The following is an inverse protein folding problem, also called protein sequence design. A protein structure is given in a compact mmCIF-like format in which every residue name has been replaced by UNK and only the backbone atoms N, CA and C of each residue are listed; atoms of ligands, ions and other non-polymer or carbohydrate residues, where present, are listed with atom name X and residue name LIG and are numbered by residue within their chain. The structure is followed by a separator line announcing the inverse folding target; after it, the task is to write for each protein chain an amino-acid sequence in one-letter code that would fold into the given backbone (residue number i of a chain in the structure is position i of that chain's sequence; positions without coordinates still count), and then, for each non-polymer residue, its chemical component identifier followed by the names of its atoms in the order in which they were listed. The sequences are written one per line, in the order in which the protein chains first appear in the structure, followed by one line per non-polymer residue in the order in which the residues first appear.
data_IF_443099494982
#
_entry.id   IF_443099494982
#
_cell.length_a   1.000
_cell.length_b   1.000
_cell.length_c   1.000
_cell.angle_alpha   90.00
_cell.angle_beta   90.00
_cell.angle_gamma   90.00
#
_symmetry.space_group_name_H-M   'P 1'
#
loop_
_entity.id
_entity.type
_entity.pdbx_description
1 polymer ?
#
# COMPACT_ATOMS: atom_id res chain seq x y z
N UNK A 1 63.60 -62.00 34.45
CA UNK A 1 64.85 -62.66 33.00
C UNK A 1 65.65 -62.59 33.31
N UNK A 2 66.55 -62.12 33.97
CA UNK A 2 68.02 -62.51 34.32
C UNK A 2 68.36 -63.66 35.08
N UNK A 3 67.60 -63.51 36.13
CA UNK A 3 67.65 -65.46 36.42
C UNK A 3 67.56 -65.95 35.64
N UNK A 4 66.78 -66.97 35.23
CA UNK A 4 66.62 -67.67 34.31
C UNK A 4 67.60 -67.74 32.61
N UNK A 5 68.47 -66.96 32.55
CA UNK A 5 69.39 -66.79 31.09
C UNK A 5 70.77 -67.07 32.37
N UNK A 6 70.94 -67.38 33.27
CA UNK A 6 72.04 -67.57 34.51
C UNK A 6 71.57 -68.73 34.90
N UNK A 7 70.72 -69.26 34.85
CA UNK A 7 70.07 -70.80 35.19
C UNK A 7 70.29 -71.37 33.41
N UNK A 8 69.86 -71.26 33.00
CA UNK A 8 70.12 -71.58 31.42
C UNK A 8 71.82 -71.51 31.29
N UNK A 9 72.56 -70.67 31.35
CA UNK A 9 73.96 -70.90 31.35
C UNK A 9 74.87 -71.97 31.84
N UNK A 10 74.09 -71.96 33.20
CA UNK A 10 74.46 -72.90 33.93
C UNK A 10 74.16 -74.49 33.87
N UNK A 11 73.04 -74.38 33.34
CA UNK A 11 72.49 -75.83 32.65
C UNK A 11 73.69 -75.83 31.91
N UNK A 12 73.87 -75.44 30.40
CA UNK A 12 74.65 -75.08 29.09
C UNK A 12 75.67 -75.85 29.76
N UNK A 13 76.46 -75.13 30.64
CA UNK A 13 77.98 -75.27 30.70
C UNK A 13 77.78 -76.91 31.24
N UNK A 14 76.61 -77.52 32.12
CA UNK A 14 76.75 -79.32 32.59
C UNK A 14 76.88 -80.18 31.55
N UNK A 15 75.75 -79.44 30.86
CA UNK A 15 75.45 -80.19 28.98
C UNK A 15 76.41 -80.55 28.58
N UNK A 16 76.84 -79.34 28.36
CA UNK A 16 78.94 -79.65 27.65
C UNK A 16 80.10 -80.27 28.04
N UNK A 17 79.82 -80.48 29.52
CA UNK A 17 80.52 -80.82 30.31
C UNK A 17 80.36 -82.69 29.51
N UNK A 18 79.33 -82.41 30.05
CA UNK A 18 78.66 -84.33 29.91
C UNK A 18 78.27 -84.33 28.16
N UNK A 19 78.74 -83.77 27.12
CA UNK A 19 78.84 -83.79 25.79
C UNK A 19 80.31 -84.09 25.13
N UNK A 20 80.92 -83.04 25.77
CA UNK A 20 82.31 -83.45 25.76
C UNK A 20 83.00 -84.70 26.60
N UNK A 21 82.63 -85.08 27.34
CA UNK A 21 82.88 -86.50 27.56
C UNK A 21 82.37 -87.22 26.76
N UNK A 22 80.65 -87.42 26.24
CA UNK A 22 80.26 -88.51 25.41
C UNK A 22 80.88 -88.53 23.92
N UNK A 23 81.19 -87.16 23.35
CA UNK A 23 82.25 -87.14 22.34
C UNK A 23 83.46 -87.97 22.13
N UNK A 24 84.09 -87.68 23.21
CA UNK A 24 85.81 -88.16 23.55
C UNK A 24 85.28 -89.66 24.06
N UNK A 25 84.12 -90.32 24.65
CA UNK A 25 84.01 -91.61 24.47
C UNK A 25 83.80 -92.29 23.53
N UNK A 26 82.46 -92.04 22.48
CA UNK A 26 82.12 -91.99 21.18
C UNK A 26 83.51 -91.97 20.36
N UNK A 27 84.45 -91.54 20.44
CA UNK A 27 85.54 -91.15 19.22
C UNK A 27 86.69 -92.34 19.81
N UNK A 28 86.85 -92.92 21.19
CA UNK A 28 87.63 -93.49 21.59
C UNK A 28 86.68 -95.03 21.51
N UNK A 29 85.14 -95.30 21.06
CA UNK A 29 84.95 -96.43 21.03
C UNK A 29 84.76 -96.67 19.27
N UNK A 30 84.89 -95.64 18.62
CA UNK A 30 84.65 -95.90 17.04
C UNK A 30 85.76 -96.39 16.55
N UNK A 31 86.89 -96.80 17.46
CA UNK A 31 88.30 -96.43 16.59
C UNK A 31 88.71 -98.80 17.36
N UNK A 32 87.78 -98.92 18.29
CA UNK A 32 87.95 -100.41 18.87
C UNK A 32 86.95 -101.80 17.93
N UNK A 33 87.67 -102.79 17.14
CA UNK A 33 87.66 -103.79 16.85
C UNK A 33 87.11 -105.00 17.77
N UNK A 34 87.53 -105.09 19.14
CA UNK A 34 87.26 -105.96 20.40
C UNK A 34 86.99 -105.51 21.45
N UNK A 35 86.60 -105.92 22.82
CA UNK A 35 86.58 -105.52 23.60
C UNK A 35 88.13 -105.95 24.56
N UNK A 36 88.50 -106.57 24.00
CA UNK A 36 90.04 -106.94 24.10
C UNK A 36 91.39 -106.08 24.24
N UNK A 37 91.02 -105.16 23.65
CA UNK A 37 91.76 -103.98 23.34
C UNK A 37 92.29 -103.05 23.99
N UNK A 38 90.82 -102.73 25.54
CA UNK A 38 90.59 -101.51 25.79
C UNK A 38 91.81 -101.88 27.16
N UNK A 39 92.11 -103.36 27.67
CA UNK A 39 92.73 -103.65 28.95
C UNK A 39 94.43 -103.60 28.88
N UNK A 40 94.80 -103.57 27.28
CA UNK A 40 96.75 -103.72 26.89
C UNK A 40 96.92 -102.50 26.19
N UNK A 41 96.47 -101.54 25.95
CA UNK A 41 97.05 -100.06 25.47
C UNK A 41 97.08 -99.35 26.40
N UNK A 42 98.57 -98.36 26.74
CA UNK A 42 99.06 -97.19 27.29
C UNK A 42 97.78 -96.08 26.59
N UNK A 43 96.86 -95.21 27.85
CA UNK A 43 95.98 -94.30 28.09
C UNK A 43 97.08 -92.97 26.80
N UNK A 44 96.50 -93.35 25.37
CA UNK A 44 97.15 -91.93 24.31
C UNK A 44 96.58 -90.88 25.13
N UNK A 45 97.63 -89.70 25.16
CA UNK A 45 97.21 -88.21 25.73
C UNK A 45 96.23 -87.48 24.57
N UNK A 46 94.92 -87.16 25.10
CA UNK A 46 94.15 -85.75 24.84
C UNK A 46 94.31 -85.50 23.38
N UNK A 47 92.84 -85.73 22.91
CA UNK A 47 92.56 -85.12 21.21
C UNK A 47 92.70 -83.61 21.43
N UNK A 48 93.83 -82.82 20.82
CA UNK A 48 93.80 -81.65 20.70
C UNK A 48 92.33 -80.92 20.00
N UNK A 49 92.38 -79.89 21.08
CA UNK A 49 92.00 -78.30 20.94
C UNK A 49 90.55 -78.05 19.95
N UNK A 50 90.41 -78.72 19.09
CA UNK A 50 88.83 -78.64 17.64
C UNK A 50 87.51 -78.43 18.71
N UNK A 51 87.26 -78.94 19.59
CA UNK A 51 86.10 -78.72 20.12
C UNK A 51 85.59 -77.63 20.69
N UNK A 52 87.22 -77.02 21.65
CA UNK A 52 87.06 -75.93 22.43
C UNK A 52 86.64 -74.32 20.91
N UNK A 53 87.43 -74.68 20.29
CA UNK A 53 87.71 -73.82 19.20
C UNK A 53 86.32 -73.73 18.38
N UNK A 54 85.43 -74.73 17.73
CA UNK A 54 84.42 -74.61 17.67
C UNK A 54 83.05 -73.89 18.38
N UNK A 55 83.49 -74.04 19.39
CA UNK A 55 82.44 -73.50 20.31
C UNK A 55 82.47 -72.45 20.35
N UNK A 56 84.14 -71.65 20.56
CA UNK A 56 84.47 -70.04 20.63
C UNK A 56 83.57 -69.41 19.09
N UNK A 57 83.86 -69.86 17.89
CA UNK A 57 83.35 -69.72 16.93
C UNK A 57 82.01 -69.31 17.16
N UNK A 58 81.00 -70.71 17.63
CA UNK A 58 79.48 -70.79 17.02
C UNK A 58 79.45 -70.08 18.54
N UNK A 59 79.63 -69.51 19.75
CA UNK A 59 79.86 -68.65 20.63
C UNK A 59 79.38 -67.12 20.12
N UNK A 60 80.42 -66.85 18.97
CA UNK A 60 80.62 -65.42 18.59
C UNK A 60 79.17 -65.52 17.06
N UNK A 61 79.29 -66.77 16.52
CA UNK A 61 78.22 -66.31 15.83
C UNK A 61 76.41 -65.94 16.65
N UNK A 62 76.40 -67.26 17.68
CA UNK A 62 75.31 -66.55 18.36
C UNK A 62 75.12 -65.31 18.52
N UNK A 63 76.18 -65.16 19.36
CA UNK A 63 76.62 -63.44 19.79
C UNK A 63 75.96 -62.36 18.64
N UNK A 64 76.40 -62.62 17.65
CA UNK A 64 76.24 -61.32 15.92
C UNK A 64 74.96 -61.92 15.59
N UNK A 65 74.26 -63.19 15.72
CA UNK A 65 72.87 -63.27 15.42
C UNK A 65 71.68 -62.95 16.51
N UNK A 66 71.98 -62.84 17.81
CA UNK A 66 71.26 -61.96 19.19
C UNK A 66 71.17 -60.39 18.47
N UNK A 67 72.51 -60.01 18.39
CA UNK A 67 72.67 -58.97 17.47
C UNK A 67 72.31 -58.25 16.49
N UNK A 68 72.23 -58.60 15.50
CA UNK A 68 71.32 -58.87 14.50
C UNK A 68 69.74 -58.93 14.25
N UNK A 69 69.12 -59.56 15.29
CA UNK A 69 68.00 -59.87 15.95
C UNK A 69 67.54 -58.97 16.79
N UNK A 70 68.28 -58.43 17.81
CA UNK A 70 68.01 -56.75 18.39
C UNK A 70 67.95 -56.03 17.26
N UNK A 71 68.86 -55.67 16.63
CA UNK A 71 68.30 -54.62 15.84
C UNK A 71 67.35 -54.88 14.92
N UNK A 72 66.81 -55.89 14.27
CA UNK A 72 66.08 -55.76 13.56
C UNK A 72 64.35 -55.39 14.13
N UNK A 73 64.74 -56.05 15.43
CA UNK A 73 63.43 -56.15 16.70
C UNK A 73 63.03 -54.33 16.44
N UNK A 74 64.25 -53.62 16.97
CA UNK A 74 64.26 -52.33 17.06
C UNK A 74 63.79 -51.86 16.07
N UNK A 75 64.26 -51.77 14.74
CA UNK A 75 63.65 -51.36 13.28
C UNK A 75 62.13 -51.79 13.36
N UNK A 76 61.72 -53.47 13.50
CA UNK A 76 59.95 -53.05 13.09
C UNK A 76 59.27 -52.85 14.32
N UNK A 77 59.75 -52.69 15.78
CA UNK A 77 59.51 -52.03 16.66
C UNK A 77 58.98 -49.97 15.99
N UNK A 78 59.83 -49.85 15.97
CA UNK A 78 59.64 -47.94 15.00
C UNK A 78 58.85 -47.95 13.79
N UNK A 79 58.44 -49.15 13.14
CA UNK A 79 57.68 -49.33 12.03
C UNK A 79 56.09 -49.51 12.38
N UNK A 80 56.32 -50.16 13.36
CA UNK A 80 55.17 -50.76 14.30
C UNK A 80 54.73 -49.00 14.76
N UNK A 81 55.40 -48.53 15.27
CA UNK A 81 54.65 -47.20 16.06
C UNK A 81 54.68 -46.36 15.01
N UNK A 82 55.54 -45.87 13.97
CA UNK A 82 55.04 -44.85 12.66
C UNK A 82 53.91 -45.58 12.01
N UNK A 83 53.09 -46.56 11.59
CA UNK A 83 52.23 -47.45 11.43
C UNK A 83 51.00 -46.99 12.40
N UNK A 84 51.57 -46.90 13.17
CA UNK A 84 50.23 -46.57 14.88
C UNK A 84 49.77 -44.84 14.70
N UNK A 85 50.90 -44.14 14.77
CA UNK A 85 50.46 -42.90 14.34
C UNK A 85 50.20 -42.57 12.99
N UNK A 86 50.51 -43.18 11.99
CA UNK A 86 49.59 -42.98 10.84
C UNK A 86 47.79 -43.38 10.83
N UNK A 87 47.55 -44.30 11.39
CA UNK A 87 46.82 -45.02 11.90
C UNK A 87 45.93 -43.95 12.43
N UNK A 88 45.98 -43.64 13.31
CA UNK A 88 45.96 -42.36 14.22
C UNK A 88 45.15 -41.38 13.33
N UNK A 89 46.70 -40.75 12.55
CA UNK A 89 45.96 -39.41 11.61
C UNK A 89 44.93 -39.76 10.42
N UNK A 90 44.87 -40.61 10.30
CA UNK A 90 44.03 -41.48 9.08
C UNK A 90 42.40 -41.34 9.75
N UNK A 91 42.56 -42.10 11.53
CA UNK A 91 40.99 -42.07 12.23
C UNK A 91 40.71 -40.81 12.30
N UNK A 92 41.14 -39.79 13.14
CA UNK A 92 41.13 -38.50 12.84
C UNK A 92 40.13 -37.49 11.84
N UNK A 93 41.13 -38.07 10.80
CA UNK A 93 40.81 -37.26 9.17
C UNK A 93 39.10 -38.17 8.65
N UNK A 94 39.10 -38.95 8.67
CA UNK A 94 37.47 -39.57 8.61
C UNK A 94 36.88 -39.16 9.21
N UNK A 95 37.21 -38.87 11.06
CA UNK A 95 35.62 -38.51 11.71
C UNK A 95 35.33 -37.31 10.94
N UNK A 96 36.40 -36.49 10.80
CA UNK A 96 36.75 -35.30 10.24
C UNK A 96 35.33 -34.99 9.13
N UNK A 97 35.61 -35.96 8.41
CA UNK A 97 35.13 -35.99 6.57
C UNK A 97 33.65 -36.61 7.01
N UNK A 98 33.61 -37.60 7.96
CA UNK A 98 32.43 -37.50 8.09
C UNK A 98 31.28 -36.44 9.04
N UNK A 99 32.15 -35.71 10.30
CA UNK A 99 31.22 -34.61 10.48
C UNK A 99 31.11 -33.32 9.01
N UNK A 100 32.08 -33.23 8.17
CA UNK A 100 31.64 -32.55 7.14
C UNK A 100 30.67 -32.70 6.11
N UNK A 101 30.42 -34.11 6.39
CA UNK A 101 29.29 -34.93 5.56
C UNK A 101 28.08 -34.82 5.79
N UNK A 102 28.11 -34.67 6.91
CA UNK A 102 26.61 -34.61 7.98
C UNK A 102 26.13 -33.14 8.11
N UNK A 103 27.08 -32.47 7.99
CA UNK A 103 27.06 -31.03 8.18
C UNK A 103 26.56 -30.52 6.44
N UNK A 104 27.07 -30.98 5.59
CA UNK A 104 26.62 -30.51 4.11
C UNK A 104 24.71 -31.21 3.85
N UNK A 105 25.09 -32.52 4.36
CA UNK A 105 23.42 -33.19 4.79
C UNK A 105 22.40 -31.72 4.94
N UNK A 106 22.86 -31.83 6.17
CA UNK A 106 22.14 -30.94 6.83
C UNK A 106 21.80 -29.20 6.09
N UNK A 107 23.17 -28.72 5.52
CA UNK A 107 22.72 -27.42 5.06
C UNK A 107 21.58 -27.80 3.46
N UNK A 108 22.09 -29.18 2.89
CA UNK A 108 20.95 -29.38 1.90
C UNK A 108 19.50 -29.23 2.50
N UNK A 109 19.50 -29.81 3.26
CA UNK A 109 18.09 -29.69 3.49
C UNK A 109 17.22 -27.94 3.98
N UNK A 110 18.16 -26.79 4.86
CA UNK A 110 17.56 -26.06 5.37
C UNK A 110 17.57 -25.53 3.75
N UNK A 111 18.48 -25.27 2.46
CA UNK A 111 18.58 -24.86 1.39
C UNK A 111 16.81 -25.25 0.84
N UNK A 112 16.64 -26.53 0.79
CA UNK A 112 15.85 -27.01 -0.11
C UNK A 112 14.46 -26.30 1.01
N UNK A 113 14.60 -26.24 1.94
CA UNK A 113 13.03 -24.96 3.22
C UNK A 113 12.99 -23.80 2.58
N UNK A 114 14.51 -23.00 2.28
CA UNK A 114 14.12 -21.92 1.94
C UNK A 114 14.00 -21.69 0.47
N UNK A 115 14.47 -22.78 -0.26
CA UNK A 115 13.49 -22.98 -1.57
C UNK A 115 12.20 -22.89 -1.80
N UNK A 116 11.68 -24.15 -1.06
CA UNK A 116 10.27 -23.75 -0.95
C UNK A 116 9.78 -22.77 -0.53
N UNK A 117 10.20 -22.17 0.46
CA UNK A 117 9.31 -20.87 1.39
C UNK A 117 9.83 -19.51 -0.18
N UNK A 118 10.78 -19.29 -0.96
CA UNK A 118 11.01 -18.85 -1.56
C UNK A 118 9.73 -18.80 -2.91
N UNK A 119 9.71 -20.01 -3.34
CA UNK A 119 8.61 -20.41 -4.24
C UNK A 119 7.14 -19.85 -3.72
N UNK A 120 6.93 -20.65 -2.43
CA UNK A 120 5.35 -19.91 -1.63
C UNK A 120 5.33 -18.39 -1.87
N UNK A 121 6.57 -17.81 -1.50
CA UNK A 121 6.40 -16.10 -1.46
C UNK A 121 5.80 -15.73 -2.62
N UNK A 122 7.04 -16.35 -3.89
CA UNK A 122 6.44 -15.99 -5.24
C UNK A 122 5.24 -15.88 -6.01
N UNK A 123 5.06 -17.69 -5.16
CA UNK A 123 2.91 -17.22 -6.12
C UNK A 123 1.93 -16.80 -5.60
N UNK A 124 2.53 -16.05 -4.18
CA UNK A 124 1.88 -14.98 -3.07
C UNK A 124 1.77 -13.78 -3.99
N UNK A 125 2.73 -13.04 -4.37
CA UNK A 125 2.87 -12.07 -4.94
C UNK A 125 2.17 -11.63 -6.68
N UNK A 126 2.34 -12.87 -7.01
CA UNK A 126 1.85 -13.02 -8.27
C UNK A 126 0.18 -12.81 -8.07
N UNK A 127 -0.48 -13.74 -6.93
CA UNK A 127 -2.08 -13.33 -6.80
C UNK A 127 -1.97 -11.88 -6.19
N UNK A 128 -1.55 -11.41 -5.21
CA UNK A 128 -1.70 -10.24 -4.79
C UNK A 128 -1.86 -9.13 -5.80
N UNK A 129 -0.86 -9.19 -6.94
CA UNK A 129 -0.49 -8.43 -8.11
C UNK A 129 -1.67 -8.37 -9.22
N UNK A 130 -2.49 -9.75 -9.19
CA UNK A 130 -3.55 -10.15 -9.87
C UNK A 130 -4.87 -9.56 -9.43
N UNK A 131 -4.57 -9.56 -7.85
CA UNK A 131 -5.84 -8.81 -7.14
C UNK A 131 -5.86 -7.00 -7.45
N UNK A 132 -4.59 -6.60 -7.55
CA UNK A 132 -4.06 -5.56 -7.22
C UNK A 132 -4.81 -4.52 -8.96
N UNK A 133 -4.08 -5.65 -9.42
CA UNK A 133 -4.96 -5.38 -11.37
C UNK A 133 -6.14 -5.24 -11.01
N UNK A 134 -7.11 -6.25 -10.63
CA UNK A 134 -8.27 -5.93 -10.79
C UNK A 134 -9.15 -4.98 -10.07
N UNK A 135 -8.73 -4.61 -8.94
CA UNK A 135 -9.38 -3.32 -8.27
C UNK A 135 -8.88 -2.49 -8.79
N UNK A 136 -7.48 -2.40 -9.61
CA UNK A 136 -7.42 -1.35 -10.56
C UNK A 136 -7.96 -0.63 -11.84
N UNK A 137 -8.43 -1.83 -12.58
CA UNK A 137 -9.06 -2.21 -13.53
C UNK A 137 -10.79 -1.38 -13.25
N UNK A 138 -11.40 -2.07 -12.06
CA UNK A 138 -12.39 -0.93 -11.49
C UNK A 138 -12.71 0.09 -11.18
N UNK A 139 -11.47 0.39 -10.22
CA UNK A 139 -11.01 1.86 -9.89
C UNK A 139 -11.26 2.93 -11.18
N UNK A 140 -10.73 2.46 -12.36
CA UNK A 140 -11.00 3.16 -13.94
C UNK A 140 -11.95 3.33 -14.64
N UNK A 141 -12.96 1.94 -14.40
CA UNK A 141 -14.05 1.95 -14.75
C UNK A 141 -14.98 2.50 -14.13
N UNK A 142 -15.17 2.87 -12.53
CA UNK A 142 -15.77 4.21 -11.64
C UNK A 142 -15.28 5.22 -11.97
N UNK A 143 -14.33 5.40 -12.47
CA UNK A 143 -13.92 6.80 -12.26
C UNK A 143 -14.03 7.67 -14.13
N UNK A 144 -14.58 6.72 -14.77
CA UNK A 144 -15.16 6.94 -16.57
C UNK A 144 -16.71 7.26 -15.78
N UNK A 145 -17.45 6.12 -15.51
CA UNK A 145 -18.89 6.36 -15.18
C UNK A 145 -18.72 7.96 -14.44
N UNK A 146 -18.05 7.96 -13.47
CA UNK A 146 -18.13 9.30 -12.80
C UNK A 146 -18.06 9.93 -13.53
N UNK A 147 -17.20 10.13 -14.32
CA UNK A 147 -16.94 11.24 -15.64
C UNK A 147 -18.17 11.71 -16.45
N UNK A 148 -18.63 10.85 -16.98
CA UNK A 148 -20.04 10.28 -17.52
C UNK A 148 -20.97 11.38 -16.84
N UNK A 149 -21.20 11.18 -16.00
CA UNK A 149 -22.50 11.17 -14.78
C UNK A 149 -22.00 12.93 -14.67
N UNK A 150 -20.94 12.88 -14.22
CA UNK A 150 -20.72 14.91 -14.32
C UNK A 150 -20.62 15.25 -15.22
N UNK A 151 -20.47 15.13 -16.07
CA UNK A 151 -20.65 15.76 -17.93
C UNK A 151 -22.08 15.44 -18.39
N UNK A 152 -22.88 14.93 -17.86
CA UNK A 152 -24.19 15.02 -17.97
C UNK A 152 -25.00 16.03 -16.92
N UNK A 153 -24.19 16.09 -15.67
CA UNK A 153 -24.83 16.71 -14.90
C UNK A 153 -24.46 18.17 -14.86
N UNK A 154 -23.33 18.43 -15.93
CA UNK A 154 -22.98 20.18 -15.96
C UNK A 154 -24.04 20.09 -17.18
N UNK A 155 -24.03 19.19 -18.64
CA UNK A 155 -24.60 19.55 -19.60
C UNK A 155 -26.46 19.99 -19.19
N UNK A 156 -26.59 19.01 -18.23
CA UNK A 156 -27.95 19.71 -17.59
C UNK A 156 -28.24 20.61 -16.61
N UNK A 157 -26.76 21.20 -16.06
CA UNK A 157 -27.24 22.46 -15.42
C UNK A 157 -26.66 23.33 -16.78
N UNK A 158 -25.85 23.59 -16.90
CA UNK A 158 -26.23 24.02 -18.39
C UNK A 158 -27.35 24.98 -18.94
N UNK A 159 -28.53 23.62 -19.60
CA UNK A 159 -29.61 24.00 -19.96
C UNK A 159 -30.93 24.63 -18.96
N UNK A 160 -30.66 23.91 -17.08
CA UNK A 160 -31.48 23.97 -16.26
C UNK A 160 -31.22 25.44 -15.66
N UNK A 161 -32.65 26.22 -16.09
CA UNK A 161 -32.87 27.26 -15.09
C UNK A 161 -33.22 27.45 -14.07
N UNK A 162 -32.81 25.81 -13.12
CA UNK A 162 -33.54 25.88 -12.02
C UNK A 162 -32.21 25.23 -10.86
N UNK A 163 -31.96 25.94 -9.98
CA UNK A 163 -30.84 25.43 -9.04
C UNK A 163 -31.72 25.09 -7.88
N UNK A 164 -30.98 24.00 -7.20
CA UNK A 164 -31.98 23.22 -5.85
C UNK A 164 -30.97 23.82 -4.96
N UNK A 165 -31.75 24.95 -4.18
CA UNK A 165 -31.07 25.43 -2.43
C UNK A 165 -31.05 24.47 -1.65
N UNK A 166 -32.24 23.84 -1.52
CA UNK A 166 -31.89 23.28 -0.24
C UNK A 166 -33.19 22.53 -0.46
N UNK A 167 -33.37 21.18 0.50
CA UNK A 167 -34.16 19.93 0.31
C UNK A 167 -34.71 19.42 1.54
N UNK A 168 -35.79 19.41 2.17
CA UNK A 168 -36.29 18.70 3.44
C UNK A 168 -37.55 17.89 3.33
N UNK A 169 -38.40 17.07 4.52
CA UNK A 169 -38.79 16.27 3.87
C UNK A 169 -40.34 16.86 3.29
N UNK A 170 -40.83 18.03 3.79
CA UNK A 170 -41.64 18.47 3.63
C UNK A 170 -41.64 19.82 2.48
N UNK A 171 -40.20 20.73 2.67
CA UNK A 171 -40.00 21.61 1.79
C UNK A 171 -38.84 21.83 0.70
N UNK A 172 -38.79 22.30 -0.53
CA UNK A 172 -37.93 22.17 -1.56
C UNK A 172 -37.66 23.66 -1.64
N UNK A 173 -36.37 23.96 -1.34
CA UNK A 173 -36.20 25.54 -2.38
C UNK A 173 -35.12 25.54 -3.40
N UNK A 174 -35.98 26.83 -4.77
CA UNK A 174 -35.17 25.93 -5.97
C UNK A 174 -34.74 27.47 -6.30
N UNK A 175 -33.90 27.93 -6.79
CA UNK A 175 -33.68 29.60 -7.36
C UNK A 175 -34.02 29.51 -8.80
N UNK A 176 -35.02 29.90 -9.25
CA UNK A 176 -34.95 30.02 -10.86
C UNK A 176 -33.80 31.50 -11.46
N UNK A 177 -33.10 30.87 -12.63
CA UNK A 177 -32.05 31.87 -13.52
C UNK A 177 -32.65 31.67 -14.46
N UNK A 178 -33.63 33.00 -14.75
CA UNK A 178 -33.97 32.36 -16.38
C UNK A 178 -33.38 33.27 -16.92
N UNK A 179 -32.64 32.34 -18.28
CA UNK A 179 -31.61 32.82 -19.56
C UNK A 179 -32.48 33.26 -20.71
N UNK A 180 -32.65 34.51 -20.86
CA UNK A 180 -33.36 35.52 -21.75
C UNK A 180 -32.29 35.03 -22.67
N UNK A 181 -33.69 34.57 -23.95
CA UNK A 181 -33.20 34.37 -25.32
C UNK A 181 -32.53 35.33 -26.20
N UNK A 182 -32.43 36.82 -25.12
CA UNK A 182 -31.34 37.76 -25.53
C UNK A 182 -30.16 37.61 -24.73
N UNK A 183 -28.93 37.48 -25.25
CA UNK A 183 -27.66 37.85 -24.74
C UNK A 183 -27.60 39.37 -23.99
N UNK A 184 -28.32 40.31 -24.55
CA UNK A 184 -28.20 41.61 -23.75
C UNK A 184 -29.11 42.24 -22.30
N UNK A 185 -29.93 40.75 -22.14
CA UNK A 185 -30.70 40.95 -21.17
C UNK A 185 -30.29 39.85 -20.07
N UNK A 186 -29.55 39.11 -20.19
CA UNK A 186 -29.35 37.70 -19.08
C UNK A 186 -28.74 37.69 -17.99
N UNK A 187 -28.21 39.12 -18.22
CA UNK A 187 -26.95 39.22 -16.80
C UNK A 187 -27.58 40.04 -15.67
N UNK A 188 -29.19 40.91 -16.05
CA UNK A 188 -29.70 41.92 -15.59
C UNK A 188 -30.79 41.48 -14.04
N UNK A 189 -31.37 40.21 -14.74
CA UNK A 189 -32.45 40.11 -13.99
C UNK A 189 -31.64 38.99 -12.56
N UNK A 190 -32.13 39.76 -11.44
CA UNK A 190 -31.54 38.68 -9.77
C UNK A 190 -32.29 37.84 -10.22
N UNK A 191 -31.94 36.01 -9.71
CA UNK A 191 -32.54 35.30 -9.64
C UNK A 191 -33.81 35.10 -8.89
N UNK A 192 -34.58 34.60 -8.76
CA UNK A 192 -35.92 34.12 -7.86
C UNK A 192 -35.85 32.96 -7.57
N UNK A 193 -35.73 33.54 -5.75
CA UNK A 193 -35.82 32.14 -4.93
C UNK A 193 -37.47 31.51 -4.76
N UNK A 194 -37.63 30.04 -4.65
CA UNK A 194 -38.89 29.84 -4.75
C UNK A 194 -39.07 28.64 -3.77
N UNK A 195 -40.09 28.65 -2.46
CA UNK A 195 -40.31 27.84 -1.85
C UNK A 195 -41.38 27.18 -1.71
N UNK A 196 -40.97 25.71 -2.22
CA UNK A 196 -42.52 24.86 -2.17
C UNK A 196 -42.78 24.24 -0.92
N UNK A 197 -43.60 23.63 -0.44
CA UNK A 197 -44.10 23.34 1.01
C UNK A 197 -45.01 22.16 0.14
N UNK A 198 -44.77 21.43 0.96
CA UNK A 198 -45.93 19.96 0.79
C UNK A 198 -46.89 19.20 1.59
N UNK A 199 -47.55 18.89 1.98
CA UNK A 199 -48.42 18.31 3.08
C UNK A 199 -49.03 16.66 2.88
N UNK A 200 -49.25 15.99 3.74
CA UNK A 200 -49.16 14.54 3.14
C UNK A 200 -50.65 14.32 2.55
N UNK A 201 -51.21 15.28 1.49
CA UNK A 201 -52.46 15.20 1.09
C UNK A 201 -52.12 15.13 -0.58
N UNK A 202 -50.72 15.32 -0.39
CA UNK A 202 -50.11 15.08 -1.84
C UNK A 202 -50.26 16.75 -3.14
N UNK A 203 -50.55 17.81 -2.00
CA UNK A 203 -50.98 19.19 -2.14
C UNK A 203 -49.87 20.18 -1.99
N UNK A 204 -48.93 20.75 -3.11
CA UNK A 204 -48.06 21.61 -2.74
C UNK A 204 -48.33 22.89 -2.52
N UNK A 205 -48.16 24.09 -2.09
CA UNK A 205 -47.81 25.39 -1.87
C UNK A 205 -46.74 25.98 -2.15
N UNK A 206 -46.39 26.43 -3.56
CA UNK A 206 -45.44 27.72 -4.06
C UNK A 206 -45.58 28.56 -3.81
N UNK A 207 -44.62 29.41 -2.90
CA UNK A 207 -43.97 30.82 -2.60
C UNK A 207 -42.68 31.10 -3.69
N UNK A 208 -42.81 32.66 -4.18
CA UNK A 208 -41.72 33.42 -4.03
C UNK A 208 -40.72 33.81 -2.31
N UNK A 209 -39.56 33.38 -2.03
CA UNK A 209 -39.17 34.13 -1.04
C UNK A 209 -38.77 35.52 -1.25
N UNK A 210 -38.82 36.10 -0.58
CA UNK A 210 -38.50 37.69 -0.57
C UNK A 210 -37.32 38.11 -1.15
N UNK A 211 -37.71 38.73 -2.31
CA UNK A 211 -36.60 39.12 -3.24
C UNK A 211 -37.13 40.52 -3.77
N UNK A 212 -35.74 40.73 -4.67
CA UNK A 212 -36.50 42.68 -5.03
C UNK A 212 -37.19 42.68 -6.38
N UNK A 213 -38.08 42.02 -6.58
CA UNK A 213 -39.65 42.28 -7.51
C UNK A 213 -40.22 41.14 -6.84
N UNK A 214 -41.70 41.87 -6.17
CA UNK A 214 -42.65 40.69 -5.33
C UNK A 214 -43.50 40.08 -6.50
N UNK A 215 -42.86 39.80 -8.00
CA UNK A 215 -43.97 39.38 -9.65
C UNK A 215 -44.85 38.51 -9.03
N UNK A 216 -44.66 38.02 -7.68
CA UNK A 216 -45.89 36.68 -7.40
C UNK A 216 -46.16 36.82 -5.93
N UNK A 217 -46.80 37.68 -5.55
CA UNK A 217 -47.58 37.58 -3.89
C UNK A 217 -48.40 36.48 -4.34
N UNK A 218 -49.04 35.90 -5.66
CA UNK A 218 -49.72 34.87 -5.74
C UNK A 218 -49.16 33.49 -4.80
N UNK A 219 -49.43 32.97 -3.90
CA UNK A 219 -49.02 31.44 -3.30
C UNK A 219 -49.69 30.84 -4.71
N UNK A 220 -49.70 29.99 -5.38
CA UNK A 220 -49.52 28.92 -6.58
C UNK A 220 -49.99 27.91 -5.22
N UNK A 221 -50.60 27.57 -5.46
CA UNK A 221 -51.17 25.81 -4.90
C UNK A 221 -52.03 24.98 -5.46
N UNK A 222 -51.63 23.76 -5.79
CA UNK A 222 -51.94 22.64 -6.65
C UNK A 222 -51.92 21.25 -5.97
N UNK A 223 -52.12 20.16 -6.78
CA UNK A 223 -51.44 19.15 -6.98
C UNK A 223 -50.15 18.98 -7.28
N UNK A 224 -49.22 17.44 -6.38
CA UNK A 224 -47.92 17.56 -6.77
C UNK A 224 -47.45 17.37 -8.13
N UNK A 225 -48.45 16.36 -8.82
CA UNK A 225 -48.35 16.29 -10.06
C UNK A 225 -48.14 17.31 -11.42
N UNK A 226 -48.85 18.67 -10.27
CA UNK A 226 -49.18 20.09 -11.48
C UNK A 226 -48.03 20.87 -11.11
N UNK A 227 -46.77 20.34 -10.57
CA UNK A 227 -45.64 21.66 -9.95
C UNK A 227 -44.75 21.86 -11.13
N UNK A 228 -44.66 20.83 -11.65
CA UNK A 228 -43.30 21.33 -13.10
C UNK A 228 -44.46 22.32 -13.81
N UNK A 229 -45.68 22.52 -14.24
CA UNK A 229 -46.52 23.00 -14.88
C UNK A 229 -46.23 24.38 -14.14
N UNK A 230 -46.84 24.47 -12.30
CA UNK A 230 -46.69 25.73 -11.62
C UNK A 230 -45.36 26.40 -11.92
N UNK A 231 -44.51 25.90 -11.70
CA UNK A 231 -42.59 26.10 -11.63
C UNK A 231 -42.44 26.93 -13.00
N UNK A 232 -43.37 26.40 -14.18
CA UNK A 232 -43.25 26.79 -15.52
C UNK A 232 -43.64 28.18 -15.88
N UNK A 233 -44.64 27.71 -15.49
CA UNK A 233 -45.58 29.60 -15.28
C UNK A 233 -45.10 30.46 -14.64
N UNK A 234 -44.68 30.47 -13.35
CA UNK A 234 -44.38 30.90 -12.78
C UNK A 234 -42.54 31.53 -13.52
N UNK A 235 -42.02 31.28 -14.01
CA UNK A 235 -40.44 31.31 -15.39
C UNK A 235 -41.30 32.03 -16.11
N UNK A 236 -42.43 31.99 -16.88
CA UNK A 236 -43.16 32.40 -18.04
C UNK A 236 -43.13 33.89 -17.66
N UNK A 237 -44.22 34.21 -16.15
CA UNK A 237 -44.37 35.58 -16.05
C UNK A 237 -43.11 36.20 -15.39
N UNK A 238 -41.95 35.43 -14.73
CA UNK A 238 -41.04 36.46 -14.72
C UNK A 238 -40.28 36.69 -16.42
N UNK A 239 -40.22 35.78 -17.09
CA UNK A 239 -39.51 36.44 -18.22
C UNK A 239 -40.27 37.18 -18.56
N UNK A 240 -41.72 37.26 -18.87
CA UNK A 240 -42.83 38.21 -20.17
C UNK A 240 -42.55 39.65 -19.15
N UNK A 241 -42.23 39.81 -17.72
CA UNK A 241 -41.54 41.04 -17.18
C UNK A 241 -40.47 41.49 -16.85
N UNK A 242 -39.81 40.51 -17.60
CA UNK A 242 -37.70 41.15 -17.90
C UNK A 242 -37.54 42.26 -18.02
N UNK A 243 -38.32 42.99 -18.77
CA UNK A 243 -37.50 44.35 -18.87
C UNK A 243 -38.13 45.40 -17.72
N UNK A 244 -39.38 45.43 -17.06
CA UNK A 244 -39.83 46.04 -16.23
C UNK A 244 -39.26 46.00 -14.76
N UNK A 245 -38.49 44.78 -14.38
CA UNK A 245 -38.34 44.13 -13.87
C UNK A 245 -36.57 44.80 -13.43
N UNK A 246 -35.80 44.07 -14.74
CA UNK A 246 -34.45 45.44 -14.76
C UNK A 246 -34.67 46.63 -14.44
N UNK A 247 -35.69 47.19 -15.35
CA UNK A 247 -35.51 48.75 -14.73
C UNK A 247 -35.97 49.27 -13.56
N UNK A 248 -36.64 48.46 -12.68
CA UNK A 248 -37.15 48.48 -11.59
C UNK A 248 -35.85 48.13 -10.31
N UNK A 249 -35.17 47.28 -10.86
CA UNK A 249 -34.16 46.71 -10.18
C UNK A 249 -32.97 47.36 -9.93
N UNK A 250 -32.75 48.22 -11.36
CA UNK A 250 -31.94 49.60 -11.81
C UNK A 250 -32.30 50.63 -10.55
N UNK A 251 -33.87 50.73 -10.88
CA UNK A 251 -34.11 52.18 -9.56
C UNK A 251 -34.00 51.76 -8.17
N UNK A 252 -34.02 51.03 -7.88
CA UNK A 252 -34.15 50.70 -6.24
C UNK A 252 -32.14 51.10 -6.07
N UNK A 253 -31.34 51.36 -6.91
CA UNK A 253 -29.98 51.47 -6.76
C UNK A 253 -29.93 52.62 -6.41
N UNK A 254 -30.74 53.49 -7.26
CA UNK A 254 -30.66 54.97 -7.47
C UNK A 254 -31.68 56.08 -7.04
N UNK A 255 -32.73 55.33 -6.29
CA UNK A 255 -33.58 56.00 -5.46
C UNK A 255 -34.46 54.68 -4.40
N UNK A 256 -34.97 55.44 -3.55
CA UNK A 256 -35.77 54.60 -2.77
C UNK A 256 -37.17 54.68 -3.27
N UNK A 257 -37.23 53.23 -3.66
CA UNK A 257 -38.28 52.74 -4.52
C UNK A 257 -38.92 51.62 -4.02
N UNK A 258 -40.41 51.58 -3.61
CA UNK A 258 -41.09 50.20 -3.55
C UNK A 258 -42.22 49.79 -4.74
N UNK A 259 -42.08 48.45 -5.48
CA UNK A 259 -43.13 48.32 -6.53
C UNK A 259 -44.00 46.99 -5.48
N UNK A 260 -44.88 47.40 -5.93
CA UNK A 260 -46.35 46.53 -5.76
C UNK A 260 -46.95 46.16 -6.60
N UNK A 261 -46.50 44.51 -7.17
CA UNK A 261 -47.26 43.96 -8.33
C UNK A 261 -48.57 43.96 -8.21
N UNK A 262 -48.85 43.45 -7.25
CA UNK A 262 -50.78 43.28 -7.40
C UNK A 262 -51.05 44.30 -7.96
N UNK A 263 -50.60 45.82 -7.58
CA UNK A 263 -51.43 46.89 -7.49
C UNK A 263 -50.85 47.39 -8.93
N UNK A 264 -49.79 46.85 -9.55
CA UNK A 264 -49.17 47.47 -10.53
C UNK A 264 -48.42 48.98 -10.00
N UNK A 265 -48.26 49.48 -9.30
CA UNK A 265 -48.01 50.69 -8.02
C UNK A 265 -46.42 50.38 -7.78
N UNK A 266 -45.58 51.45 -8.33
CA UNK A 266 -44.40 51.86 -7.77
C UNK A 266 -44.54 52.61 -6.77
N UNK A 267 -43.86 53.20 -5.71
CA UNK A 267 -43.87 53.97 -4.92
C UNK A 267 -42.74 54.72 -4.81
N UNK A 268 -42.35 55.87 -4.84
CA UNK A 268 -41.19 56.48 -4.32
C UNK A 268 -41.25 57.33 -3.67
N UNK A 269 -40.40 57.45 -2.26
CA UNK A 269 -39.69 57.76 -1.40
C UNK A 269 -38.98 59.34 -1.44
N UNK A 270 -39.10 60.67 -2.18
CA UNK A 270 -38.41 61.52 -2.45
C UNK A 270 -37.66 61.98 -1.46
N UNK A 271 -38.97 62.13 -0.36
CA UNK A 271 -37.84 62.37 0.78
C UNK A 271 -38.71 62.15 2.25
N UNK A 272 -38.39 62.01 3.76
CA UNK A 272 -39.36 61.91 4.83
C UNK A 272 -40.88 61.61 4.70
N UNK A 273 -41.17 62.59 4.13
CA UNK A 273 -42.23 63.62 3.97
C UNK A 273 -43.09 63.26 2.48
N UNK A 274 -42.27 63.29 1.75
CA UNK A 274 -42.87 63.22 -0.05
C UNK A 274 -42.69 61.84 -0.48
N UNK A 275 -43.80 61.77 -0.46
CA UNK A 275 -44.39 59.98 -1.53
C UNK A 275 -44.94 60.46 -2.82
N UNK A 276 -44.46 59.85 -3.82
CA UNK A 276 -44.71 59.91 -5.23
C UNK A 276 -45.51 58.22 -5.33
N UNK A 277 -46.91 58.27 -5.94
CA UNK A 277 -47.18 56.97 -6.38
C UNK A 277 -47.48 56.72 -7.75
N UNK A 278 -46.73 55.83 -8.37
CA UNK A 278 -46.81 55.93 -10.07
C UNK A 278 -47.27 53.99 -10.19
N UNK A 279 -48.36 54.63 -11.25
CA UNK A 279 -49.51 53.46 -11.87
C UNK A 279 -48.03 53.11 -13.30
N UNK A 280 -48.19 51.28 -13.70
CA UNK A 280 -47.75 51.08 -14.66
C UNK A 280 -48.59 50.05 -15.30
N UNK A 281 -49.30 50.50 -16.33
CA UNK A 281 -50.03 49.77 -17.37
C UNK A 281 -49.48 48.38 -17.75
N UNK A 282 -50.76 47.76 -17.81
CA UNK A 282 -50.22 46.44 -18.47
C UNK A 282 -49.53 46.05 -19.85
N UNK A 283 -48.58 45.69 -20.32
CA UNK A 283 -47.53 45.89 -21.41
C UNK A 283 -46.99 46.51 -21.23
N UNK A 284 -46.46 47.48 -20.29
CA UNK A 284 -45.37 48.41 -20.09
C UNK A 284 -44.06 47.62 -20.14
N UNK A 285 -42.94 47.84 -20.52
CA UNK A 285 -42.87 49.14 -21.51
C UNK A 285 -42.85 48.70 -22.95
N UNK A 286 -43.79 47.98 -23.16
CA UNK A 286 -43.79 48.19 -25.37
C UNK A 286 -45.32 48.56 -25.47
N UNK A 287 -46.02 48.46 -24.94
CA UNK A 287 -48.04 49.08 -24.95
C UNK A 287 -47.96 49.62 -23.94
N UNK A 288 -47.52 49.47 -22.64
CA UNK A 288 -48.50 49.95 -21.64
C UNK A 288 -47.55 51.40 -21.11
N UNK A 289 -48.00 52.01 -20.49
CA UNK A 289 -47.64 53.72 -19.98
C UNK A 289 -47.11 53.58 -18.52
N UNK A 290 -46.58 54.56 -18.04
CA UNK A 290 -46.59 55.16 -16.67
C UNK A 290 -47.12 56.39 -16.52
N UNK A 291 -48.12 56.35 -15.35
CA UNK A 291 -48.62 57.33 -15.21
C UNK A 291 -49.03 57.99 -13.51
N UNK A 292 -48.73 59.37 -12.76
CA UNK A 292 -49.05 59.32 -11.67
C UNK A 292 -50.10 59.60 -10.77
N UNK A 293 -50.20 58.83 -10.25
CA UNK A 293 -51.84 58.52 -9.82
C UNK A 293 -51.75 59.89 -8.93
N UNK A 294 -50.41 59.87 -7.36
CA UNK A 294 -50.88 60.50 -6.65
C UNK A 294 -49.54 61.31 -6.02
N UNK A 295 -49.04 62.45 -5.78
CA UNK A 295 -48.17 62.65 -4.73
C UNK A 295 -48.70 63.53 -4.07
N UNK A 296 -47.94 63.05 -2.13
CA UNK A 296 -48.55 62.98 -0.87
C UNK A 296 -47.65 63.48 0.22
N UNK A 297 -47.74 64.93 0.62
CA UNK A 297 -46.37 65.62 1.41
C UNK A 297 -47.32 65.34 2.98
N UNK A 298 -46.54 65.16 3.85
CA UNK A 298 -46.86 64.86 5.24
C UNK A 298 -48.56 63.71 5.21
N UNK A 299 -48.74 63.21 4.22
CA UNK A 299 -49.74 62.11 4.27
C UNK A 299 -51.14 62.94 3.45
N UNK A 300 -50.94 64.28 3.26
CA UNK A 300 -51.46 65.03 2.53
C UNK A 300 -51.86 64.86 1.08
N UNK A 301 -52.75 64.78 0.10
CA UNK A 301 -52.55 64.95 -1.32
C UNK A 301 -52.30 66.01 -1.49
N UNK A 302 -51.13 65.99 -2.85
CA UNK A 302 -50.87 67.59 -3.53
C UNK A 302 -51.52 67.78 -5.02
N UNK A 303 -51.81 69.16 -5.43
CA UNK A 303 -51.87 68.80 -6.46
C UNK A 303 -51.38 68.33 -7.84
N UNK A 304 -51.11 67.31 -8.65
CA UNK A 304 -50.81 66.55 -9.51
C UNK A 304 -50.97 67.49 -11.15
N UNK A 305 -51.85 68.00 -11.09
CA UNK A 305 -52.31 68.54 -12.64
C UNK A 305 -50.99 69.17 -13.33
N UNK A 306 -50.17 69.88 -12.68
CA UNK A 306 -48.77 70.63 -13.56
C UNK A 306 -47.36 69.53 -13.84
N UNK A 307 -47.64 68.27 -13.11
CA UNK A 307 -45.93 67.41 -12.68
C UNK A 307 -46.92 66.31 -14.38
N UNK A 308 -46.56 66.83 -15.45
CA UNK A 308 -46.45 66.16 -16.55
C UNK A 308 -45.02 66.04 -17.38
N UNK A 309 -44.28 64.92 -17.04
CA UNK A 309 -43.16 65.14 -18.35
C UNK A 309 -43.58 65.49 -19.70
N UNK A 310 -42.20 66.35 -20.41
CA UNK A 310 -42.64 66.99 -21.53
C UNK A 310 -42.68 65.62 -22.89
N UNK A 311 -42.47 64.41 -22.64
CA UNK A 311 -42.57 63.39 -23.58
C UNK A 311 -43.15 62.48 -23.21
N UNK A 312 -43.87 62.19 -24.48
CA UNK A 312 -45.49 61.23 -24.21
C UNK A 312 -45.42 59.81 -23.44
N UNK A 313 -44.09 59.16 -24.06
CA UNK A 313 -43.23 57.55 -23.92
C UNK A 313 -42.96 58.06 -22.99
N UNK A 314 -42.95 57.87 -21.40
CA UNK A 314 -41.86 58.54 -20.38
C UNK A 314 -41.42 57.19 -19.63
N UNK A 315 -40.48 56.57 -19.71
CA UNK A 315 -40.17 55.36 -18.68
C UNK A 315 -40.15 55.84 -17.16
N UNK A 316 -40.02 54.61 -16.29
CA UNK A 316 -39.93 54.93 -15.07
C UNK A 316 -38.85 55.78 -14.73
N UNK A 317 -37.87 55.24 -15.41
CA UNK A 317 -36.68 56.17 -15.30
C UNK A 317 -36.53 57.51 -15.25
N UNK A 318 -37.18 57.50 -16.38
CA UNK A 318 -37.67 59.46 -16.81
C UNK A 318 -38.63 60.21 -15.70
N UNK A 319 -39.55 59.09 -15.60
CA UNK A 319 -40.83 59.89 -14.28
C UNK A 319 -39.72 60.16 -13.13
N UNK A 320 -38.60 59.02 -12.60
CA UNK A 320 -38.32 59.61 -11.47
C UNK A 320 -37.48 60.49 -11.32
N UNK A 321 -36.42 60.49 -12.60
CA UNK A 321 -35.42 61.65 -12.79
C UNK A 321 -36.16 63.21 -12.95
N UNK A 322 -37.38 63.08 -13.52
CA UNK A 322 -38.46 64.24 -13.39
C UNK A 322 -38.62 64.79 -12.61
N UNK A 323 -39.23 63.90 -11.48
CA UNK A 323 -39.74 63.86 -9.80
C UNK A 323 -38.81 64.39 -9.10
N UNK A 324 -37.37 63.47 -9.09
CA UNK A 324 -36.27 64.15 -8.23
C UNK A 324 -36.15 65.83 -8.70
N UNK A 325 -35.97 65.65 -10.00
CA UNK A 325 -35.43 67.56 -10.53
C UNK A 325 -36.83 68.07 -10.55
N UNK A 326 -37.84 67.71 -10.28
CA UNK A 326 -38.82 69.24 -10.20
C UNK A 326 -38.67 69.94 -9.02
N UNK A 327 -38.49 71.33 -9.28
CA UNK A 327 -39.18 72.01 -7.57
C UNK A 327 -40.37 72.33 -7.41
N UNK A 328 -41.30 71.76 -8.03
CA UNK A 328 -42.83 72.03 -7.53
C UNK A 328 -43.20 70.47 -6.70
N UNK A 329 -42.23 70.30 -6.11
CA UNK A 329 -42.24 69.12 -5.19
C UNK A 329 -41.41 68.49 -4.34
#
# INVERSE_FOLDING_TARGET
MVQYLMDSRRVQKVLWRQLFVLDSMMSLLEGLESAQQLMAQPCTPQPEGGARSRWKALKVECRQQDEETERLLQTLQEEVQQIHVRRNKLTQLVQQLHHKKQQNEHLDEHLQKAQNALRLYNRQLIQLRLELEGVHSQLISWQQLRDELQMSISALQDVMQLKLLSFTPSELCVELRPRSFSDVLSNELEPLELLVTWSHNSHFRLQVKEGPAGLVEDCLSGRWSELSAALLEVMQRYVGQAELLSEIQTLRSSFAVDWRPAQRLLVYLKSASLVCHLEVEEGYPSSGRVQLLSVRRDGQPLETSGLKPHKTDVRLTDWLVFLCSSPLI
#
